data_IF_231505701560
#
_entry.id   IF_231505701560
#
_cell.length_a   1.000
_cell.length_b   1.000
_cell.length_c   1.000
_cell.angle_alpha   90.00
_cell.angle_beta   90.00
_cell.angle_gamma   90.00
#
_symmetry.space_group_name_H-M   'P 1'
#
loop_
_entity.id
_entity.type
_entity.pdbx_description
1 polymer ?
#
# COMPACT_ATOMS: atom_id res chain seq x y z
N UNK A 1 -4.34 6.26 6.61
CA UNK A 1 -3.21 6.83 5.01
C UNK A 1 -2.19 5.76 5.82
N UNK A 2 -1.69 4.90 4.95
CA UNK A 2 -0.10 4.25 5.92
C UNK A 2 0.68 4.28 4.50
N UNK A 3 2.44 4.23 5.12
CA UNK A 3 3.33 4.44 4.18
C UNK A 3 4.15 3.05 4.95
N UNK A 4 5.12 2.22 3.28
CA UNK A 4 4.98 1.15 3.70
C UNK A 4 6.52 0.75 2.77
N UNK A 5 7.49 -0.25 2.35
CA UNK A 5 8.65 -0.32 1.71
C UNK A 5 8.01 -1.30 0.73
N UNK A 6 8.62 -1.97 -0.37
CA UNK A 6 8.33 -2.62 -0.92
C UNK A 6 8.75 -4.25 -0.46
N UNK A 7 9.78 -3.79 0.56
CA UNK A 7 10.25 -5.36 1.23
C UNK A 7 8.66 -5.60 2.14
N UNK A 8 8.33 -4.91 3.16
CA UNK A 8 7.68 -5.02 3.38
C UNK A 8 5.97 -5.37 2.82
N UNK A 9 5.98 -4.44 1.86
CA UNK A 9 4.19 -5.14 1.07
C UNK A 9 4.61 -6.42 0.30
N UNK A 10 5.70 -6.20 -0.11
CA UNK A 10 5.70 -8.04 -0.57
C UNK A 10 6.03 -9.17 0.60
N UNK A 11 6.27 -8.81 1.56
CA UNK A 11 6.27 -10.09 3.02
C UNK A 11 4.83 -10.02 2.99
N UNK A 12 3.93 -8.87 3.32
CA UNK A 12 2.41 -9.00 3.93
C UNK A 12 1.62 -8.84 2.70
N UNK A 13 1.82 -9.10 1.38
CA UNK A 13 0.81 -8.53 0.61
C UNK A 13 -0.72 -8.41 0.79
N UNK A 14 -1.15 -9.49 1.17
CA UNK A 14 -2.79 -9.64 1.54
C UNK A 14 -3.05 -9.11 2.49
N UNK A 15 -2.52 -8.79 3.87
CA UNK A 15 -2.60 -7.62 4.57
C UNK A 15 -2.86 -6.30 3.82
N UNK A 16 -1.72 -6.07 3.35
CA UNK A 16 -1.85 -4.26 2.86
C UNK A 16 -2.88 -4.20 1.41
N UNK A 17 -3.37 -5.37 1.14
CA UNK A 17 -4.21 -5.04 -0.27
C UNK A 17 -5.59 -5.03 1.05
N UNK A 18 -6.10 -6.00 1.92
CA UNK A 18 -6.91 -5.75 2.77
C UNK A 18 -7.10 -4.57 3.63
N UNK A 19 -6.01 -3.73 3.90
CA UNK A 19 -6.55 -2.62 4.55
C UNK A 19 -7.01 -1.42 3.51
N UNK A 20 -6.15 -1.87 2.40
CA UNK A 20 -7.04 -0.82 1.23
C UNK A 20 -8.52 -1.01 0.55
N UNK A 21 -8.68 -2.37 0.76
CA UNK A 21 -10.22 -2.72 0.60
C UNK A 21 -11.19 -2.53 1.27
N UNK A 22 -10.70 -3.32 2.49
CA UNK A 22 -11.27 -3.49 3.55
C UNK A 22 -11.92 -1.84 4.48
N UNK A 23 -10.90 -1.54 4.75
CA UNK A 23 -10.60 -0.28 5.35
C UNK A 23 -10.29 1.44 4.41
N UNK A 24 -10.77 0.59 3.53
CA UNK A 24 -10.71 1.84 2.68
C UNK A 24 -9.21 3.36 3.28
N UNK A 25 -8.58 2.35 3.52
CA UNK A 25 -6.97 2.91 3.58
C UNK A 25 -6.02 3.11 2.13
N UNK A 26 -5.15 4.75 2.21
CA UNK A 26 -4.14 4.80 0.81
C UNK A 26 -2.94 4.37 1.90
N UNK A 27 -2.49 3.31 0.61
CA UNK A 27 -1.03 2.74 1.31
C UNK A 27 -0.14 3.11 0.14
N UNK A 28 0.97 3.88 0.93
CA UNK A 28 2.34 4.48 -0.13
C UNK A 28 3.40 3.34 0.21
N UNK A 29 3.80 3.10 -1.24
CA UNK A 29 4.94 2.49 -0.76
C UNK A 29 6.16 2.91 -1.40
N UNK A 30 7.17 3.16 -0.69
CA UNK A 30 8.57 3.60 -1.43
C UNK A 30 9.23 2.61 -1.94
N UNK A 31 9.82 3.12 -2.95
CA UNK A 31 10.31 2.20 -3.56
C UNK A 31 11.77 2.27 -4.30
N UNK A 32 12.71 3.64 -3.04
CA UNK A 32 13.73 3.92 -3.05
C UNK A 32 14.04 5.73 -3.57
N UNK A 33 15.00 6.05 -3.82
CA UNK A 33 14.94 7.56 -3.95
C UNK A 33 14.12 7.55 -5.04
N UNK A 34 13.29 9.28 -4.46
CA UNK A 34 12.37 9.36 -5.33
C UNK A 34 11.35 8.61 -5.95
N UNK A 35 11.30 7.46 -5.87
CA UNK A 35 10.09 6.67 -6.35
C UNK A 35 9.05 6.61 -5.24
N UNK A 36 7.54 6.26 -5.45
CA UNK A 36 6.83 5.82 -4.57
C UNK A 36 5.58 5.56 -5.34
N UNK A 37 4.90 4.33 -4.57
CA UNK A 37 3.73 4.33 -5.80
C UNK A 37 2.72 4.22 -4.71
N UNK A 38 1.42 4.63 -4.98
CA UNK A 38 -0.14 4.26 -4.14
C UNK A 38 -0.97 3.61 -4.45
N UNK A 39 -1.38 2.77 -3.33
CA UNK A 39 -2.37 1.84 -4.04
C UNK A 39 -3.71 2.48 -3.27
N UNK A 40 -4.73 2.89 -4.00
CA UNK A 40 -5.98 2.74 -3.37
C UNK A 40 -7.14 1.97 -3.67
N UNK A 41 -8.61 1.69 -2.89
CA UNK A 41 -9.52 1.25 -3.20
C UNK A 41 -10.00 1.33 -4.45
N UNK A 42 -11.03 0.76 -5.58
CA UNK A 42 -11.01 0.94 -6.84
C UNK A 42 -12.51 0.32 -6.55
N UNK A 43 -13.28 0.93 -5.47
CA UNK A 43 -14.86 0.72 -5.65
C UNK A 43 -15.21 2.82 -4.86
N UNK A 44 -16.10 2.75 -6.01
CA UNK A 44 -16.05 4.50 -5.99
C UNK A 44 -17.38 4.56 -5.27
#
# INVERSE_FOLDING_TARGET
MQTTNMSEFRKDLKKFLNIVTDDHETVIINRGEKKAAVIISLDE
#
